data_IF_195335131844
#
_entry.id   IF_195335131844
#
_cell.length_a   1.000
_cell.length_b   1.000
_cell.length_c   1.000
_cell.angle_alpha   90.00
_cell.angle_beta   90.00
_cell.angle_gamma   90.00
#
_symmetry.space_group_name_H-M   'P 1'
#
loop_
_entity.id
_entity.type
_entity.pdbx_description
1 polymer ?
#
# COMPACT_ATOMS: atom_id res chain seq x y z
N UNK A 1 -55.56 -28.67 100.29
CA UNK A 1 -56.87 -28.28 100.08
C UNK A 1 -56.39 -27.66 98.24
N UNK A 2 -57.78 -28.46 97.68
CA UNK A 2 -57.91 -28.50 96.38
C UNK A 2 -58.41 -27.35 95.24
N UNK A 3 -57.88 -26.58 94.93
CA UNK A 3 -58.34 -25.72 94.20
C UNK A 3 -59.82 -26.01 92.92
N UNK A 4 -60.06 -25.42 93.33
CA UNK A 4 -61.35 -25.64 91.96
C UNK A 4 -60.80 -25.30 90.78
N UNK A 5 -61.17 -25.98 89.82
CA UNK A 5 -60.56 -25.71 88.28
C UNK A 5 -60.72 -24.35 87.69
N UNK A 6 -61.94 -23.98 88.15
CA UNK A 6 -61.95 -22.34 87.95
C UNK A 6 -60.50 -21.53 88.45
N UNK A 7 -60.53 -21.78 89.58
CA UNK A 7 -59.44 -20.93 90.56
C UNK A 7 -58.25 -21.04 89.98
N UNK A 8 -57.72 -22.28 89.45
CA UNK A 8 -56.52 -22.39 88.59
C UNK A 8 -56.37 -21.42 86.93
N UNK A 9 -57.93 -21.42 86.31
CA UNK A 9 -57.68 -20.57 84.99
C UNK A 9 -57.75 -19.28 85.58
N UNK A 10 -58.49 -18.96 86.55
CA UNK A 10 -58.42 -17.27 86.55
C UNK A 10 -56.75 -16.92 86.71
N UNK A 11 -55.99 -18.11 87.38
CA UNK A 11 -54.92 -17.46 88.11
C UNK A 11 -53.53 -17.85 86.77
N UNK A 12 -53.84 -18.58 85.59
CA UNK A 12 -53.12 -18.75 85.02
C UNK A 12 -53.63 -17.83 83.14
N UNK A 13 -54.77 -16.95 83.63
CA UNK A 13 -55.04 -15.95 82.68
C UNK A 13 -54.16 -14.32 83.56
N UNK A 14 -54.37 -14.16 84.98
CA UNK A 14 -53.49 -13.46 85.31
C UNK A 14 -52.06 -13.45 84.69
N UNK A 15 -51.64 -14.60 85.47
CA UNK A 15 -50.06 -15.26 84.91
C UNK A 15 -49.71 -14.59 83.73
N UNK A 16 -50.79 -14.54 82.97
CA UNK A 16 -50.72 -14.68 81.22
C UNK A 16 -50.50 -12.86 80.73
N UNK A 17 -51.37 -12.43 81.72
CA UNK A 17 -51.65 -10.85 81.46
C UNK A 17 -50.70 -9.80 82.36
N UNK A 18 -49.72 -10.65 83.69
CA UNK A 18 -48.57 -9.88 84.13
C UNK A 18 -47.17 -10.35 83.45
N UNK A 19 -47.39 -10.50 82.69
CA UNK A 19 -45.47 -10.91 82.19
C UNK A 19 -45.71 -9.93 80.75
N UNK A 20 -44.48 -9.18 81.76
CA UNK A 20 -44.04 -8.37 80.32
C UNK A 20 -43.28 -8.44 79.46
N UNK A 21 -43.54 -8.60 78.01
CA UNK A 21 -43.18 -7.84 76.99
C UNK A 21 -41.60 -8.50 76.58
N UNK A 22 -41.64 -9.52 76.14
CA UNK A 22 -40.24 -9.79 75.84
C UNK A 22 -40.88 -9.60 74.31
N UNK A 23 -40.67 -9.00 73.73
CA UNK A 23 -40.54 -8.78 72.09
C UNK A 23 -38.80 -8.97 71.93
N UNK A 24 -38.63 -10.59 71.78
CA UNK A 24 -37.40 -10.75 70.86
C UNK A 24 -37.66 -10.61 69.53
N UNK A 25 -37.25 -9.41 69.19
CA UNK A 25 -37.22 -9.16 67.33
C UNK A 25 -36.35 -9.91 67.42
N UNK A 26 -36.51 -10.92 66.62
CA UNK A 26 -36.02 -12.14 65.66
C UNK A 26 -34.97 -11.30 64.95
N UNK A 27 -33.94 -11.05 64.97
CA UNK A 27 -33.04 -10.20 63.94
C UNK A 27 -32.83 -11.23 63.05
N UNK A 28 -33.62 -11.54 62.46
CA UNK A 28 -33.17 -12.26 61.04
C UNK A 28 -31.73 -11.41 60.20
N UNK A 29 -31.15 -11.26 60.75
CA UNK A 29 -29.56 -11.34 60.29
C UNK A 29 -29.34 -11.53 58.88
N UNK A 30 -30.09 -12.22 57.87
CA UNK A 30 -30.21 -13.14 56.59
C UNK A 30 -30.80 -11.44 55.90
N UNK A 31 -30.64 -10.36 55.86
CA UNK A 31 -29.88 -9.12 55.43
C UNK A 31 -28.67 -8.33 55.83
N UNK A 32 -27.86 -9.26 55.81
CA UNK A 32 -26.24 -8.75 55.54
C UNK A 32 -26.35 -7.40 54.93
N UNK A 33 -26.85 -6.83 55.12
CA UNK A 33 -26.45 -5.63 54.78
C UNK A 33 -24.69 -5.17 54.01
N UNK A 34 -23.47 -6.10 54.66
CA UNK A 34 -22.41 -6.33 53.85
C UNK A 34 -22.79 -6.43 52.80
N UNK A 35 -23.13 -5.36 51.70
CA UNK A 35 -22.61 -4.91 50.41
C UNK A 35 -21.52 -5.66 50.09
N UNK A 36 -21.47 -6.43 48.88
CA UNK A 36 -20.36 -7.42 48.00
C UNK A 36 -19.06 -6.06 48.90
N UNK A 37 -18.07 -7.25 48.88
CA UNK A 37 -16.99 -6.80 49.22
C UNK A 37 -16.26 -7.10 48.02
N UNK A 38 -16.71 -6.71 46.84
CA UNK A 38 -15.58 -6.67 45.67
C UNK A 38 -15.28 -5.38 45.79
N UNK A 39 -13.74 -5.02 45.84
CA UNK A 39 -13.29 -3.76 45.51
C UNK A 39 -13.37 -3.83 43.96
N UNK A 40 -13.20 -2.27 43.63
CA UNK A 40 -13.44 -2.74 42.15
C UNK A 40 -12.35 -3.07 41.39
N UNK A 41 -12.92 -3.88 40.28
CA UNK A 41 -12.38 -5.01 39.36
C UNK A 41 -11.98 -4.24 38.35
N UNK A 42 -10.51 -4.19 38.22
CA UNK A 42 -10.20 -3.87 37.38
C UNK A 42 -10.25 -4.65 36.22
N UNK A 43 -11.03 -5.09 34.77
CA UNK A 43 -10.48 -5.33 33.59
C UNK A 43 -9.57 -4.62 32.65
N UNK A 44 -8.22 -5.59 32.41
CA UNK A 44 -7.42 -4.87 31.72
C UNK A 44 -7.29 -5.82 30.45
N UNK A 45 -7.54 -5.31 29.29
CA UNK A 45 -6.80 -6.41 28.07
C UNK A 45 -6.57 -4.93 26.90
N UNK A 46 -5.45 -5.90 26.24
CA UNK A 46 -4.23 -4.63 25.46
C UNK A 46 -4.16 -5.54 24.59
N UNK A 47 -3.95 -4.88 22.91
CA UNK A 47 -3.54 -5.85 22.20
C UNK A 47 -2.48 -4.53 21.76
N UNK A 48 -1.48 -4.95 20.55
CA UNK A 48 -0.49 -3.75 19.88
C UNK A 48 -1.30 -2.39 19.51
N UNK A 49 -2.91 -2.34 19.36
CA UNK A 49 -3.25 -1.18 18.54
C UNK A 49 -4.14 -0.85 19.60
N UNK A 50 -4.91 -1.44 20.54
CA UNK A 50 -5.65 -1.44 21.48
C UNK A 50 -5.48 -1.49 22.92
N UNK A 51 -6.14 -0.81 24.13
CA UNK A 51 -5.98 -1.02 24.92
C UNK A 51 -7.80 -0.72 25.84
N UNK A 52 -8.42 -1.62 26.56
CA UNK A 52 -9.65 -1.60 27.02
C UNK A 52 -9.29 -1.91 28.71
N UNK A 53 -9.54 -0.88 29.12
CA UNK A 53 -9.70 -0.59 30.74
C UNK A 53 -11.39 -0.53 31.00
N UNK A 54 -11.93 -1.16 32.03
CA UNK A 54 -13.25 -1.50 32.40
C UNK A 54 -13.05 -1.35 34.44
N UNK A 55 -13.55 -0.27 34.57
CA UNK A 55 -13.93 -0.76 35.79
C UNK A 55 -15.08 -0.79 36.64
N UNK A 56 -15.64 -1.52 37.03
CA UNK A 56 -17.12 -2.17 37.83
C UNK A 56 -16.88 -2.30 39.39
N UNK A 57 -17.57 -1.34 39.71
CA UNK A 57 -17.97 -1.41 41.07
C UNK A 57 -17.30 -0.37 41.91
N UNK A 58 -17.95 0.83 41.93
CA UNK A 58 -17.15 2.29 42.54
C UNK A 58 -18.18 2.18 43.59
N UNK A 59 -18.07 2.37 45.21
CA UNK A 59 -18.64 1.98 46.14
C UNK A 59 -19.31 3.32 46.53
N UNK A 60 -20.68 3.69 45.98
CA UNK A 60 -21.89 4.22 46.28
C UNK A 60 -22.91 3.88 46.62
N UNK A 61 -23.38 3.75 48.43
CA UNK A 61 -24.73 2.95 49.09
C UNK A 61 -25.82 3.86 48.11
N UNK A 62 -26.30 2.61 47.36
CA UNK A 62 -27.77 3.44 46.07
C UNK A 62 -27.33 3.38 45.07
N UNK A 63 -26.56 4.03 44.99
CA UNK A 63 -26.13 4.31 42.74
C UNK A 63 -25.02 3.78 42.65
N UNK A 64 -25.40 2.87 41.14
CA UNK A 64 -24.52 2.30 40.31
C UNK A 64 -24.23 3.70 39.40
N UNK A 65 -22.96 3.95 39.59
CA UNK A 65 -22.66 5.05 38.23
C UNK A 65 -21.85 4.81 37.63
N UNK A 66 -22.30 4.21 36.03
CA UNK A 66 -21.07 3.60 35.19
C UNK A 66 -20.33 4.75 34.35
N UNK A 67 -19.20 4.96 34.94
CA UNK A 67 -19.23 6.18 34.50
C UNK A 67 -18.43 6.03 32.68
N UNK A 68 -19.04 7.13 32.18
CA UNK A 68 -19.11 7.32 30.43
C UNK A 68 -17.76 6.81 30.13
N UNK A 69 -18.06 5.79 29.19
CA UNK A 69 -16.66 5.76 28.16
C UNK A 69 -15.88 6.89 27.22
N UNK A 70 -15.51 6.94 27.37
CA UNK A 70 -14.41 8.28 25.88
C UNK A 70 -13.94 7.18 25.27
N UNK A 71 -14.48 7.33 24.31
CA UNK A 71 -13.94 6.52 23.12
C UNK A 71 -12.73 7.49 22.96
N UNK A 72 -11.68 7.36 22.71
CA UNK A 72 -10.48 7.36 22.24
C UNK A 72 -10.68 6.34 20.51
N UNK A 73 -11.53 7.28 19.53
CA UNK A 73 -10.67 6.31 18.67
C UNK A 73 -9.63 6.94 17.72
N UNK A 74 -8.69 6.00 18.05
CA UNK A 74 -7.57 6.55 17.06
C UNK A 74 -8.44 7.36 15.71
N UNK A 75 -7.33 8.74 15.69
CA UNK A 75 -7.42 8.98 14.05
C UNK A 75 -6.87 8.20 12.92
N UNK A 76 -7.96 7.44 12.45
CA UNK A 76 -7.27 6.57 11.00
C UNK A 76 -7.13 8.19 10.00
N UNK A 77 -6.15 7.91 10.00
CA UNK A 77 -5.92 9.28 8.60
C UNK A 77 -6.05 8.24 7.30
N UNK A 78 -7.35 8.68 6.82
CA UNK A 78 -7.14 7.83 5.50
C UNK A 78 -6.78 8.47 4.27
N UNK A 79 -5.55 8.02 4.15
CA UNK A 79 -4.71 9.51 3.28
C UNK A 79 -5.38 9.12 1.96
N UNK A 80 -6.11 10.27 1.14
CA UNK A 80 -7.04 10.76 0.29
C UNK A 80 -6.16 10.27 -0.91
N UNK A 81 -6.23 8.80 -1.37
CA UNK A 81 -5.57 7.90 -2.58
C UNK A 81 -6.49 8.68 -3.65
N UNK A 82 -5.79 9.28 -4.60
CA UNK A 82 -5.85 10.19 -6.08
C UNK A 82 -5.97 8.98 -6.84
N UNK A 83 -6.57 8.66 -7.80
CA UNK A 83 -6.34 7.79 -8.65
C UNK A 83 -5.36 8.96 -9.89
N UNK A 84 -4.45 8.56 -10.04
CA UNK A 84 -3.14 9.29 -11.05
C UNK A 84 -2.90 8.54 -12.39
N UNK A 85 -3.22 9.16 -13.61
CA UNK A 85 -2.84 8.66 -14.81
C UNK A 85 -1.36 9.45 -15.38
N UNK A 86 -0.70 8.45 -16.46
CA UNK A 86 0.53 9.88 -16.98
C UNK A 86 0.33 9.46 -18.63
N UNK A 87 0.72 10.51 -19.49
CA UNK A 87 1.12 10.25 -20.70
C UNK A 87 2.62 10.22 -20.95
N UNK A 88 2.85 9.98 -21.99
CA UNK A 88 4.50 10.17 -22.54
C UNK A 88 4.93 11.09 -23.48
N UNK A 89 5.25 12.04 -23.09
CA UNK A 89 5.45 13.27 -24.23
C UNK A 89 6.81 13.39 -24.89
N UNK A 90 8.16 12.51 -24.37
CA UNK A 90 9.22 11.90 -24.67
C UNK A 90 9.64 11.11 -24.30
N UNK A 91 9.84 9.73 -25.08
CA UNK A 91 10.77 9.18 -24.45
C UNK A 91 11.21 8.50 -25.82
N UNK A 92 13.04 8.41 -25.67
CA UNK A 92 13.97 9.01 -27.31
C UNK A 92 15.02 7.95 -27.03
N UNK A 93 14.60 6.66 -27.60
CA UNK A 93 16.05 5.76 -27.98
C UNK A 93 17.13 6.42 -28.29
N UNK A 94 18.17 5.88 -28.12
CA UNK A 94 19.35 6.66 -28.74
C UNK A 94 20.20 5.98 -29.84
N UNK A 95 20.56 6.53 -30.67
CA UNK A 95 21.52 6.15 -32.05
C UNK A 95 20.25 5.55 -33.41
N UNK A 96 18.93 5.75 -33.26
CA UNK A 96 17.80 5.45 -34.29
C UNK A 96 18.94 6.11 -35.35
N UNK A 97 18.55 4.95 -36.63
CA UNK A 97 18.82 5.48 -38.14
C UNK A 97 17.61 6.67 -38.57
N UNK A 98 18.10 7.83 -39.32
CA UNK A 98 17.10 8.31 -39.78
C UNK A 98 17.39 10.08 -38.79
N UNK A 99 16.24 10.84 -38.81
CA UNK A 99 16.21 12.38 -38.32
C UNK A 99 15.55 11.95 -36.79
N UNK A 100 15.88 12.67 -35.79
CA UNK A 100 15.06 12.45 -34.55
C UNK A 100 13.72 12.63 -35.04
N UNK A 101 12.65 12.10 -33.98
CA UNK A 101 12.09 11.70 -34.14
C UNK A 101 11.14 10.79 -35.20
N UNK A 102 11.71 10.07 -36.03
CA UNK A 102 11.40 9.16 -37.06
C UNK A 102 11.40 7.93 -36.91
N UNK A 103 11.80 6.89 -36.11
CA UNK A 103 12.53 6.18 -35.83
C UNK A 103 12.10 5.90 -33.80
N UNK A 104 11.56 6.42 -33.09
CA UNK A 104 12.03 6.33 -31.62
C UNK A 104 10.40 5.94 -30.81
N UNK A 105 10.05 4.99 -31.59
CA UNK A 105 9.04 4.13 -31.23
C UNK A 105 9.50 2.65 -30.38
N UNK A 106 8.75 2.49 -29.28
CA UNK A 106 9.19 1.33 -28.63
C UNK A 106 8.10 0.93 -27.98
N UNK A 107 8.04 -0.61 -26.67
CA UNK A 107 7.13 -1.28 -26.50
C UNK A 107 7.94 -1.24 -25.08
N UNK A 108 6.96 -0.59 -24.31
CA UNK A 108 7.07 -0.10 -22.96
C UNK A 108 5.92 -0.12 -21.66
N UNK A 109 6.32 -0.42 -20.43
CA UNK A 109 6.00 -0.33 -19.17
C UNK A 109 6.43 0.39 -18.58
N UNK A 110 5.32 1.46 -17.52
CA UNK A 110 5.96 1.86 -16.67
C UNK A 110 5.77 1.56 -14.96
N UNK A 111 6.82 1.76 -14.41
CA UNK A 111 6.88 1.34 -12.65
C UNK A 111 6.66 2.81 -12.03
N UNK A 112 5.85 2.94 -10.86
CA UNK A 112 6.26 3.99 -10.01
C UNK A 112 6.88 3.35 -8.66
N UNK A 113 7.67 4.05 -8.15
CA UNK A 113 8.80 3.80 -6.79
C UNK A 113 8.56 4.72 -5.99
N UNK A 114 9.07 4.23 -4.81
CA UNK A 114 9.51 5.14 -3.78
C UNK A 114 10.24 6.26 -3.50
N UNK A 115 10.24 7.34 -3.92
CA UNK A 115 11.32 8.33 -4.12
C UNK A 115 12.87 7.88 -2.44
N UNK A 116 12.38 7.40 -1.80
CA UNK A 116 13.22 7.56 -0.28
C UNK A 116 14.21 5.86 -0.83
N UNK A 117 13.43 4.81 -0.70
CA UNK A 117 13.84 3.31 -0.89
C UNK A 117 14.31 3.13 -2.17
N UNK A 118 13.30 3.69 -3.39
CA UNK A 118 13.45 3.24 -4.77
C UNK A 118 12.15 1.69 -5.09
N UNK A 119 11.96 1.45 -4.23
CA UNK A 119 10.62 -0.14 -4.32
C UNK A 119 9.70 0.21 -4.73
N UNK A 120 9.35 -0.58 -5.91
CA UNK A 120 8.26 -0.79 -6.69
C UNK A 120 7.00 -0.62 -6.36
N UNK A 121 6.52 0.21 -6.35
CA UNK A 121 5.09 0.37 -5.57
C UNK A 121 4.04 -0.25 -6.36
N UNK A 122 4.16 0.09 -7.81
CA UNK A 122 3.61 -0.16 -9.16
C UNK A 122 3.96 -0.07 -10.44
N UNK A 123 3.35 -1.52 -11.03
CA UNK A 123 3.50 -1.45 -12.47
C UNK A 123 2.73 -1.54 -13.38
N UNK A 124 2.47 -0.75 -14.15
CA UNK A 124 1.78 -0.72 -15.07
C UNK A 124 1.20 -2.51 -16.03
N UNK A 125 0.10 -2.79 -15.79
CA UNK A 125 0.12 -4.20 -15.99
C UNK A 125 0.33 -4.64 -17.23
N UNK A 126 0.25 -4.00 -18.39
CA UNK A 126 0.04 -4.09 -19.59
C UNK A 126 1.19 -3.18 -20.37
N UNK A 127 1.70 -3.55 -21.89
CA UNK A 127 2.75 -3.14 -22.49
C UNK A 127 2.07 -2.07 -23.59
N UNK A 128 2.36 -0.65 -23.57
CA UNK A 128 2.49 0.19 -24.46
C UNK A 128 3.00 0.26 -25.57
N UNK A 129 2.61 1.26 -26.56
CA UNK A 129 3.92 1.35 -27.41
C UNK A 129 3.59 3.18 -27.84
N UNK A 130 5.01 3.61 -27.54
CA UNK A 130 5.33 5.04 -28.17
C UNK A 130 5.10 5.38 -29.65
N UNK A 131 4.99 5.91 -29.73
CA UNK A 131 4.35 6.29 -31.70
C UNK A 131 6.49 6.44 -32.26
N UNK A 132 5.96 6.47 -33.47
CA UNK A 132 7.17 6.79 -34.20
C UNK A 132 8.23 8.47 -33.71
N UNK A 133 7.63 9.43 -32.73
CA UNK A 133 8.00 10.46 -32.61
C UNK A 133 8.70 10.17 -31.31
N UNK A 134 8.55 8.55 -30.30
CA UNK A 134 8.73 8.73 -28.79
C UNK A 134 7.54 8.84 -28.46
N UNK A 135 6.36 9.20 -28.48
CA UNK A 135 5.59 10.10 -27.36
C UNK A 135 3.88 9.02 -27.16
N UNK A 136 3.34 9.19 -25.96
CA UNK A 136 2.72 8.18 -25.64
C UNK A 136 1.37 9.54 -25.46
N UNK A 137 0.39 9.90 -26.06
CA UNK A 137 -0.76 10.70 -25.41
C UNK A 137 -1.88 9.84 -24.69
N UNK A 138 -2.32 8.42 -24.98
CA UNK A 138 -3.09 8.12 -24.29
C UNK A 138 -2.86 7.91 -22.82
N UNK A 139 -3.88 8.45 -21.80
CA UNK A 139 -3.76 8.14 -20.27
C UNK A 139 -3.61 6.89 -19.45
N UNK A 140 -2.54 6.40 -18.95
CA UNK A 140 -1.90 5.18 -18.43
C UNK A 140 -2.35 5.20 -17.11
N UNK A 141 -2.98 4.60 -16.87
CA UNK A 141 -3.27 4.36 -15.02
C UNK A 141 -1.82 4.22 -14.43
N UNK A 142 -1.66 4.84 -13.21
CA UNK A 142 -0.84 4.70 -12.29
C UNK A 142 -0.61 3.95 -10.83
N UNK A 143 -2.06 3.93 -11.13
CA UNK A 143 -3.08 3.34 -9.69
C UNK A 143 -3.32 4.17 -8.97
N UNK A 144 -3.77 3.61 -7.86
CA UNK A 144 -4.57 4.86 -6.49
C UNK A 144 -2.89 5.08 -5.39
N UNK A 145 -2.74 6.00 -5.46
CA UNK A 145 -1.44 6.77 -4.60
C UNK A 145 -1.64 7.93 -3.86
N UNK A 146 -0.87 8.17 -2.67
CA UNK A 146 -1.04 9.69 -1.82
C UNK A 146 -0.07 10.53 -2.87
N UNK A 147 -1.14 12.02 -3.09
CA UNK A 147 -0.17 12.90 -3.61
C UNK A 147 1.32 13.09 -3.32
N UNK A 148 2.14 13.07 -3.85
CA UNK A 148 3.48 12.98 -3.17
C UNK A 148 4.27 13.04 -4.44
N UNK A 149 5.67 13.12 -4.17
CA UNK A 149 6.87 12.92 -5.18
C UNK A 149 7.05 11.56 -5.09
N UNK A 150 7.47 11.25 -6.41
CA UNK A 150 7.55 9.66 -6.90
C UNK A 150 8.61 9.64 -8.00
N UNK A 151 9.38 8.22 -7.38
CA UNK A 151 10.32 8.21 -8.74
C UNK A 151 9.53 7.29 -10.11
N UNK A 152 9.50 7.62 -11.08
CA UNK A 152 8.48 6.77 -12.79
C UNK A 152 10.01 6.10 -13.21
N UNK A 153 9.59 5.14 -13.53
CA UNK A 153 10.76 4.15 -14.33
C UNK A 153 9.78 4.20 -15.40
N UNK A 154 11.10 4.11 -16.80
CA UNK A 154 9.77 3.54 -18.01
C UNK A 154 10.99 2.10 -18.33
N UNK A 155 10.62 1.12 -18.50
CA UNK A 155 11.47 0.22 -19.29
C UNK A 155 11.42 -0.13 -20.58
N UNK A 156 11.79 -0.48 -21.38
CA UNK A 156 11.20 -0.92 -23.03
C UNK A 156 11.55 -2.22 -23.42
N UNK A 157 11.71 -2.76 -24.63
CA UNK A 157 12.05 -4.03 -24.99
C UNK A 157 13.71 -3.93 -25.35
N UNK A 158 14.25 -2.87 -25.50
CA UNK A 158 15.51 -2.84 -25.86
C UNK A 158 16.30 -1.81 -25.30
N UNK A 159 15.84 -1.57 -24.04
CA UNK A 159 16.22 -0.37 -23.59
C UNK A 159 16.57 -0.64 -22.05
N UNK A 160 17.84 0.06 -21.49
CA UNK A 160 17.98 0.13 -19.93
C UNK A 160 16.94 0.84 -19.39
N UNK A 161 16.41 0.38 -18.19
CA UNK A 161 15.57 1.11 -17.30
C UNK A 161 15.69 2.73 -17.43
N UNK A 162 15.08 3.85 -17.34
CA UNK A 162 15.30 5.26 -17.09
C UNK A 162 14.60 5.42 -16.14
N UNK A 163 14.85 6.76 -14.91
CA UNK A 163 13.94 6.99 -14.38
C UNK A 163 13.95 8.46 -14.28
N UNK A 164 12.53 8.73 -14.34
CA UNK A 164 12.71 10.22 -13.62
C UNK A 164 11.99 10.57 -12.36
N UNK A 165 13.25 11.47 -11.60
CA UNK A 165 13.01 11.27 -9.97
C UNK A 165 12.41 12.46 -9.54
N UNK A 166 11.79 12.37 -8.49
CA UNK A 166 10.84 13.39 -7.95
C UNK A 166 9.68 14.27 -9.09
N UNK A 167 9.17 13.21 -9.52
CA UNK A 167 8.03 13.45 -10.17
C UNK A 167 6.66 13.69 -9.43
N UNK A 168 6.49 15.19 -8.96
CA UNK A 168 5.01 15.81 -8.63
C UNK A 168 3.93 14.61 -8.93
N UNK A 169 3.18 13.52 -8.12
CA UNK A 169 2.11 13.14 -8.87
C UNK A 169 0.95 13.90 -7.98
N UNK A 170 -0.08 13.89 -8.17
CA UNK A 170 -1.23 14.43 -7.87
C UNK A 170 -2.79 13.69 -8.55
N UNK A 171 -4.07 14.46 -7.80
CA UNK A 171 -5.24 14.22 -9.20
C UNK A 171 -4.67 14.45 -10.88
N UNK A 172 -5.35 13.43 -11.70
CA UNK A 172 -5.31 13.57 -13.01
C UNK A 172 -4.14 13.22 -13.55
N UNK A 173 -3.80 13.72 -14.60
CA UNK A 173 -2.66 13.69 -15.63
C UNK A 173 -1.40 14.02 -15.57
N UNK A 174 -0.65 13.18 -15.04
CA UNK A 174 1.05 13.88 -15.52
C UNK A 174 1.70 13.42 -16.89
N UNK A 175 2.32 14.69 -17.30
CA UNK A 175 3.03 14.11 -18.48
C UNK A 175 4.53 14.09 -18.24
N UNK A 176 4.95 12.92 -18.59
CA UNK A 176 6.26 12.38 -18.55
C UNK A 176 7.50 12.82 -19.42
N UNK A 177 8.34 13.49 -19.14
CA UNK A 177 9.47 13.35 -20.37
C UNK A 177 11.16 12.96 -19.94
N UNK A 178 11.55 11.83 -20.74
CA UNK A 178 12.27 10.82 -20.35
C UNK A 178 13.39 11.69 -20.76
N UNK A 179 13.72 12.54 -21.75
CA UNK A 179 14.64 12.85 -22.34
C UNK A 179 15.52 14.03 -21.40
N UNK A 180 15.11 13.75 -20.15
CA UNK A 180 15.18 14.55 -19.23
C UNK A 180 15.41 13.97 -17.78
N UNK A 181 16.81 14.02 -16.98
CA UNK A 181 16.51 14.08 -15.41
C UNK A 181 15.48 14.04 -14.45
N UNK A 182 14.63 15.15 -14.38
CA UNK A 182 13.48 15.44 -13.63
C UNK A 182 12.36 16.36 -14.44
N UNK A 183 12.52 15.89 -15.69
CA UNK A 183 10.98 16.67 -16.04
C UNK A 183 10.64 17.86 -16.21
N UNK A 184 12.06 18.67 -15.94
CA UNK A 184 11.56 20.07 -15.86
C UNK A 184 11.74 21.02 -17.02
N UNK A 185 11.87 20.32 -18.28
CA UNK A 185 11.80 21.29 -19.46
C UNK A 185 11.10 20.34 -20.49
N UNK A 186 10.65 21.34 -21.82
CA UNK A 186 9.43 20.57 -22.79
C UNK A 186 10.33 19.36 -23.46
N UNK A 187 11.66 19.21 -23.92
CA UNK A 187 12.77 18.41 -24.15
C UNK A 187 14.04 18.58 -24.08
N UNK A 188 14.85 17.13 -23.80
CA UNK A 188 16.19 17.42 -23.54
C UNK A 188 16.81 16.31 -24.61
N UNK A 189 18.27 16.26 -23.80
CA UNK A 189 19.48 15.79 -24.73
C UNK A 189 19.32 13.99 -23.97
N UNK A 190 19.28 13.33 -23.05
CA UNK A 190 19.12 12.55 -22.50
C UNK A 190 18.60 11.48 -23.47
N UNK A 191 18.74 10.44 -23.82
CA UNK A 191 18.18 9.00 -24.43
C UNK A 191 18.28 7.91 -23.47
N UNK A 192 17.51 6.99 -23.91
CA UNK A 192 17.25 5.19 -23.70
C UNK A 192 18.30 4.57 -23.83
N UNK A 193 19.34 4.03 -23.69
CA UNK A 193 20.29 3.51 -23.95
C UNK A 193 19.70 2.08 -24.24
N UNK A 194 20.18 1.77 -25.42
CA UNK A 194 19.72 0.53 -25.86
C UNK A 194 20.99 -0.64 -25.36
N UNK A 195 20.77 -2.04 -25.50
CA UNK A 195 21.57 -3.19 -25.62
C UNK A 195 20.52 -4.13 -24.66
N UNK A 196 19.95 -3.92 -23.61
CA UNK A 196 19.06 -4.74 -22.39
C UNK A 196 18.08 -5.40 -23.57
N UNK A 197 18.38 -6.42 -24.28
CA UNK A 197 16.87 -7.14 -24.93
C UNK A 197 15.86 -7.93 -24.31
N UNK A 198 15.09 -7.65 -24.66
CA UNK A 198 14.03 -8.92 -23.87
C UNK A 198 14.11 -9.53 -24.04
N UNK A 199 13.70 -11.06 -23.28
CA UNK A 199 13.16 -11.83 -24.36
C UNK A 199 12.10 -12.88 -24.72
N UNK A 200 11.10 -11.84 -24.48
CA UNK A 200 10.16 -11.61 -24.88
C UNK A 200 9.29 -10.83 -25.11
N UNK A 201 8.30 -9.63 -26.17
CA UNK A 201 7.96 -8.49 -25.25
C UNK A 201 5.96 -8.47 -25.29
N UNK A 202 6.04 -9.64 -24.33
CA UNK A 202 4.49 -10.15 -24.29
C UNK A 202 3.72 -9.30 -22.83
N UNK A 203 5.35 -9.14 -21.65
CA UNK A 203 4.37 -8.75 -20.58
C UNK A 203 5.36 -7.77 -19.69
N UNK A 204 5.48 -7.12 -18.87
CA UNK A 204 6.20 -6.74 -18.26
C UNK A 204 7.45 -7.60 -17.66
N UNK A 205 6.89 -8.44 -16.89
CA UNK A 205 8.15 -9.19 -16.85
C UNK A 205 8.77 -10.09 -17.16
N UNK A 206 8.68 -10.12 -18.64
CA UNK A 206 9.67 -10.57 -19.50
C UNK A 206 10.28 -10.12 -20.85
N UNK A 207 10.45 -8.74 -20.15
CA UNK A 207 11.16 -7.02 -20.65
C UNK A 207 12.38 -7.88 -20.02
N UNK A 208 13.15 -6.93 -20.64
CA UNK A 208 14.91 -7.26 -20.10
C UNK A 208 15.07 -7.08 -18.81
N UNK A 209 16.71 -7.66 -18.31
CA UNK A 209 17.02 -7.83 -16.86
C UNK A 209 17.25 -6.41 -16.43
N UNK A 210 17.58 -5.10 -17.22
CA UNK A 210 18.30 -4.23 -16.48
C UNK A 210 19.64 -3.97 -16.40
N UNK A 211 20.12 -5.13 -17.38
CA UNK A 211 21.47 -4.99 -17.58
C UNK A 211 22.21 -5.92 -18.80
N UNK A 212 23.08 -4.48 -19.74
CA UNK A 212 23.83 -5.07 -21.02
C UNK A 212 24.95 -6.50 -20.84
N UNK A 213 24.13 -7.46 -21.34
CA UNK A 213 25.14 -8.53 -20.84
C UNK A 213 25.56 -9.47 -21.95
N UNK A 214 26.18 -10.66 -21.78
CA UNK A 214 26.22 -12.14 -22.75
C UNK A 214 24.95 -12.40 -22.99
N UNK A 215 24.17 -12.63 -22.71
CA UNK A 215 22.84 -13.09 -22.91
C UNK A 215 22.15 -12.27 -24.06
N UNK A 216 22.02 -10.91 -23.77
CA UNK A 216 21.61 -9.51 -24.95
C UNK A 216 22.25 -10.07 -26.02
N UNK A 217 23.52 -10.15 -26.23
CA UNK A 217 24.61 -10.49 -27.15
C UNK A 217 24.10 -12.16 -27.99
N UNK A 218 23.81 -12.81 -27.49
CA UNK A 218 23.18 -14.19 -27.84
C UNK A 218 22.10 -13.98 -28.78
N UNK A 219 21.27 -12.91 -28.31
CA UNK A 219 20.22 -12.29 -29.28
C UNK A 219 20.17 -11.88 -30.90
N UNK A 220 21.32 -11.03 -30.09
CA UNK A 220 21.90 -9.93 -31.52
C UNK A 220 22.44 -10.91 -32.51
N UNK A 221 23.40 -11.91 -31.81
CA UNK A 221 24.05 -12.82 -33.15
C UNK A 221 23.11 -13.92 -33.65
N UNK A 222 22.14 -14.40 -33.38
CA UNK A 222 21.05 -14.96 -34.09
C UNK A 222 20.25 -14.51 -35.06
N UNK A 223 20.28 -12.97 -34.62
CA UNK A 223 19.13 -12.57 -35.64
C UNK A 223 20.14 -11.85 -36.51
N UNK A 224 21.31 -12.06 -36.77
CA UNK A 224 22.25 -11.10 -37.51
C UNK A 224 21.99 -11.54 -39.13
N UNK A 225 22.00 -10.16 -39.95
CA UNK A 225 21.75 -10.26 -41.49
C UNK A 225 20.16 -10.70 -41.74
N UNK A 226 19.01 -10.56 -40.59
CA UNK A 226 17.47 -10.68 -41.12
C UNK A 226 17.12 -9.52 -41.43
N UNK A 227 16.21 -9.61 -42.35
CA UNK A 227 15.73 -8.39 -42.49
C UNK A 227 14.47 -7.89 -42.08
N UNK A 228 14.33 -6.51 -41.55
CA UNK A 228 13.28 -5.99 -40.65
C UNK A 228 12.89 -5.04 -41.48
N UNK A 229 12.09 -5.31 -42.31
CA UNK A 229 11.68 -4.45 -43.42
C UNK A 229 10.34 -3.20 -43.00
N UNK A 230 9.86 -4.06 -41.48
CA UNK A 230 8.93 -3.01 -40.74
C UNK A 230 9.40 -1.91 -39.77
N UNK A 231 11.07 -2.50 -39.68
CA UNK A 231 11.92 -1.77 -38.98
C UNK A 231 11.55 -1.46 -37.17
N UNK A 232 10.49 -2.87 -37.00
CA UNK A 232 10.33 -3.11 -35.19
C UNK A 232 9.89 -4.61 -35.67
N UNK A 233 10.20 -5.15 -36.42
CA UNK A 233 9.85 -7.17 -36.26
C UNK A 233 10.95 -7.71 -35.36
N UNK A 234 12.13 -7.58 -35.50
CA UNK A 234 12.90 -7.70 -35.00
C UNK A 234 13.67 -7.00 -33.47
N UNK A 235 13.61 -7.89 -32.53
CA UNK A 235 13.92 -6.85 -31.43
C UNK A 235 15.47 -6.86 -31.05
N UNK A 236 16.31 -7.18 -31.90
CA UNK A 236 17.52 -7.32 -31.59
C UNK A 236 17.71 -6.03 -32.47
N UNK A 237 17.04 -5.63 -33.64
CA UNK A 237 17.48 -4.39 -34.37
C UNK A 237 16.78 -2.91 -33.86
N UNK A 238 18.42 -2.16 -32.98
CA UNK A 238 18.74 -1.74 -31.90
C UNK A 238 18.60 0.01 -32.56
N UNK A 239 19.07 0.25 -33.82
CA UNK A 239 19.26 1.22 -34.76
C UNK A 239 17.77 1.28 -35.18
N UNK A 240 16.59 0.21 -35.60
CA UNK A 240 15.56 0.48 -36.79
C UNK A 240 16.01 0.34 -38.08
N UNK A 241 16.95 -0.17 -38.06
CA UNK A 241 17.46 -0.01 -39.78
C UNK A 241 16.20 -1.12 -40.71
N UNK A 242 16.44 -0.71 -41.80
CA UNK A 242 15.90 -2.54 -42.70
C UNK A 242 16.95 -3.99 -42.06
N UNK A 243 18.36 -3.66 -41.66
CA UNK A 243 18.62 -4.74 -41.16
C UNK A 243 19.33 -5.46 -40.36
N UNK A 244 18.92 -6.06 -39.29
CA UNK A 244 19.85 -6.28 -38.07
C UNK A 244 21.30 -6.52 -38.44
N UNK A 245 22.44 -5.44 -38.32
CA UNK A 245 24.25 -6.24 -38.05
C UNK A 245 25.01 -5.37 -37.37
N UNK A 246 26.05 -4.99 -37.91
CA UNK A 246 27.01 -4.99 -37.18
C UNK A 246 27.11 -3.33 -36.16
N UNK A 247 26.05 -2.94 -37.06
CA UNK A 247 25.86 -1.86 -36.29
C UNK A 247 25.12 -1.94 -35.04
N UNK A 248 23.62 -2.25 -35.12
CA UNK A 248 23.23 -2.86 -33.64
C UNK A 248 24.46 -3.69 -32.90
N UNK A 249 25.10 -4.71 -33.21
CA UNK A 249 26.46 -4.90 -32.59
C UNK A 249 27.11 -3.44 -32.02
N UNK A 250 27.29 -2.89 -32.63
CA UNK A 250 28.19 -1.62 -31.89
C UNK A 250 27.54 -1.05 -31.01
N UNK A 251 25.94 -1.12 -31.38
CA UNK A 251 25.19 -0.03 -30.14
C UNK A 251 25.10 -0.75 -28.81
N UNK A 252 24.87 -2.59 -29.00
CA UNK A 252 25.32 -2.77 -27.75
C UNK A 252 26.66 -2.99 -27.02
N UNK A 253 27.14 -3.07 -28.01
CA UNK A 253 28.69 -3.21 -27.36
C UNK A 253 29.34 -1.88 -26.58
N UNK A 254 28.81 -0.80 -26.67
CA UNK A 254 29.09 0.24 -26.61
C UNK A 254 27.95 0.79 -24.72
N UNK A 255 27.29 -0.09 -24.34
CA UNK A 255 26.51 -0.16 -23.49
C UNK A 255 26.89 -1.57 -23.09
N UNK A 256 27.47 -1.99 -23.64
CA UNK A 256 28.25 -3.46 -22.51
C UNK A 256 28.58 -3.16 -21.21
N UNK A 257 28.44 -4.21 -19.80
CA UNK A 257 28.16 -4.67 -18.48
C UNK A 257 27.32 -2.87 -17.98
N UNK A 258 26.39 -2.41 -18.53
CA UNK A 258 25.63 -1.63 -17.97
C UNK A 258 24.42 -1.65 -17.28
N UNK A 259 24.11 -1.09 -16.25
CA UNK A 259 22.80 -1.19 -15.49
C UNK A 259 22.13 -0.03 -15.60
N UNK A 260 20.44 -0.44 -15.70
CA UNK A 260 19.54 0.58 -15.61
C UNK A 260 19.76 1.12 -14.23
N UNK A 261 19.12 2.77 -14.47
CA UNK A 261 18.33 3.55 -13.12
C UNK A 261 17.69 2.60 -12.09
N UNK A 262 18.32 2.67 -11.03
CA UNK A 262 17.72 1.32 -9.83
C UNK A 262 17.15 2.97 -8.66
#
# INVERSE_FOLDING_TARGET
MKFNNQTQVLLFIAALLFWPVLVIAATSTNFGTTQEHGGPIDFQASSTNYQFNAEVGHPGAGISTSTNYVYWHGTFWDEELQQVTATIQWAVPELRVGATSTNDDAIFYLTLKDPSTHAVLYTTPTLASTTVQGTYLTPLDLGSVAPGFYDIGIKTHQHLTKILRSVPLSSGNVVLNFSQADNSSPFGDIRLLAGDISGSTTTPATLGDDVVNSVDLSIIINDLDKDDLSHRGIRSNLNQDPVVNSVDLSLMLKNLDLEGDN
#
